data_IF_522957761371
#
_entry.id   IF_522957761371
#
_cell.length_a   1.000
_cell.length_b   1.000
_cell.length_c   1.000
_cell.angle_alpha   90.00
_cell.angle_beta   90.00
_cell.angle_gamma   90.00
#
_symmetry.space_group_name_H-M   'P 1'
#
loop_
_entity.id
_entity.type
_entity.pdbx_description
1 polymer ?
#
# COMPACT_ATOMS: atom_id res chain seq x y z
N UNK A 1 -8.71 -12.01 -11.54
CA UNK A 1 -8.39 -11.40 -10.42
C UNK A 1 -8.11 -9.88 -10.38
N UNK A 2 -8.80 -9.07 -10.28
CA UNK A 2 -8.95 -7.66 -10.41
C UNK A 2 -7.42 -6.63 -9.38
N UNK A 3 -6.55 -5.85 -9.42
CA UNK A 3 -5.66 -5.46 -8.64
C UNK A 3 -6.53 -4.76 -7.16
N UNK A 4 -7.91 -4.28 -7.71
CA UNK A 4 -8.60 -3.82 -6.22
C UNK A 4 -9.09 -4.97 -5.33
N UNK A 5 -9.71 -5.83 -6.24
CA UNK A 5 -9.70 -7.01 -5.23
C UNK A 5 -8.13 -8.16 -4.67
N UNK A 6 -7.27 -7.43 -5.17
CA UNK A 6 -5.80 -8.56 -4.37
C UNK A 6 -5.59 -7.00 -3.17
N UNK A 7 -6.02 -6.22 -3.28
CA UNK A 7 -5.61 -5.21 -2.17
C UNK A 7 -6.46 -5.36 -1.15
N UNK A 8 -7.81 -5.62 -1.67
CA UNK A 8 -8.96 -5.68 -0.43
C UNK A 8 -8.54 -7.32 0.44
N UNK A 9 -8.07 -8.34 -0.53
CA UNK A 9 -7.87 -9.26 -0.03
C UNK A 9 -6.81 -9.15 1.32
N UNK A 10 -5.57 -8.31 0.49
CA UNK A 10 -4.44 -8.51 1.67
C UNK A 10 -4.54 -7.19 2.61
N UNK A 11 -5.55 -6.23 2.51
CA UNK A 11 -5.68 -5.23 3.69
C UNK A 11 -6.44 -6.23 4.68
N UNK A 12 -7.46 -7.00 4.31
CA UNK A 12 -8.10 -7.70 5.50
C UNK A 12 -7.14 -8.44 6.05
N UNK A 13 -6.87 -9.70 5.28
CA UNK A 13 -5.81 -10.22 6.25
C UNK A 13 -4.49 -9.66 6.91
N UNK A 14 -4.09 -8.34 6.62
CA UNK A 14 -3.46 -7.79 7.70
C UNK A 14 -4.32 -6.79 8.92
N UNK A 15 -5.49 -6.54 8.55
CA UNK A 15 -6.49 -5.90 9.66
C UNK A 15 -7.31 -7.10 10.56
N UNK A 16 -7.06 -8.81 9.78
CA UNK A 16 -7.36 -9.58 10.93
C UNK A 16 -5.76 -9.61 12.03
N UNK A 17 -5.19 -9.17 11.70
CA UNK A 17 -3.48 -9.03 12.32
C UNK A 17 -3.65 -7.96 13.70
N UNK A 18 -4.66 -7.40 13.60
CA UNK A 18 -5.06 -5.49 14.12
C UNK A 18 -4.03 -4.37 13.78
N UNK A 19 -3.92 -4.77 12.27
CA UNK A 19 -2.93 -2.97 11.59
C UNK A 19 -4.22 -3.15 11.31
N UNK A 20 -3.90 -1.26 11.19
CA UNK A 20 -5.31 -0.17 9.63
C UNK A 20 -4.39 0.12 8.73
N UNK A 21 -4.75 -0.08 7.70
CA UNK A 21 -4.63 0.36 6.32
C UNK A 21 -5.49 1.15 5.77
N UNK A 22 -5.07 2.49 6.01
CA UNK A 22 -5.04 3.78 5.52
C UNK A 22 -5.69 3.85 4.02
N UNK A 23 -6.32 4.58 3.46
CA UNK A 23 -6.92 4.86 2.10
C UNK A 23 -5.20 5.44 0.94
N UNK A 24 -4.45 6.49 1.58
CA UNK A 24 -3.45 6.29 0.79
C UNK A 24 -2.11 5.21 1.00
N UNK A 25 -2.12 4.85 1.36
CA UNK A 25 -1.46 2.95 1.51
C UNK A 25 -2.41 2.34 0.18
N UNK A 26 -3.65 2.13 0.33
CA UNK A 26 -3.86 1.33 -0.52
C UNK A 26 -4.06 2.20 -2.28
N UNK A 27 -4.04 3.77 -2.22
CA UNK A 27 -3.92 3.84 -3.35
C UNK A 27 -2.20 4.09 -4.39
N UNK A 28 -1.19 4.44 -3.25
CA UNK A 28 -0.18 3.99 -3.52
C UNK A 28 0.34 2.35 -4.28
N UNK A 29 -0.24 1.50 -3.19
CA UNK A 29 -0.01 0.12 -3.72
C UNK A 29 -0.94 -0.28 -5.05
N UNK A 30 -2.11 0.90 -5.58
CA UNK A 30 -2.47 0.85 -6.85
C UNK A 30 -1.83 1.08 -7.50
N UNK A 31 -1.21 2.06 -7.74
CA UNK A 31 -0.14 2.89 -8.41
C UNK A 31 1.11 2.02 -8.63
N UNK A 32 1.84 0.98 -7.79
CA UNK A 32 2.90 0.27 -7.92
C UNK A 32 2.26 -0.91 -8.80
N UNK A 33 1.17 -1.50 -8.54
CA UNK A 33 0.74 -2.48 -9.51
C UNK A 33 0.33 -2.38 -10.57
N UNK A 34 -0.30 -1.16 -10.71
CA UNK A 34 -0.41 -0.31 -12.00
C UNK A 34 0.92 -0.20 -13.03
N UNK A 35 2.48 -0.22 -12.22
CA UNK A 35 3.27 0.19 -12.74
C UNK A 35 3.58 1.82 -13.16
N UNK A 36 2.78 2.45 -12.72
CA UNK A 36 2.80 3.80 -12.20
C UNK A 36 3.94 4.70 -11.83
N UNK A 37 4.58 3.94 -10.56
CA UNK A 37 5.11 4.24 -9.50
C UNK A 37 6.53 2.83 -9.35
N UNK A 38 7.78 3.22 -9.31
CA UNK A 38 8.87 2.07 -8.67
C UNK A 38 8.56 1.44 -7.43
N UNK A 39 9.19 0.42 -6.94
CA UNK A 39 9.10 0.11 -5.84
C UNK A 39 9.46 1.09 -4.86
N UNK A 40 10.76 1.47 -5.06
CA UNK A 40 11.63 2.38 -4.46
C UNK A 40 10.68 3.94 -4.34
N UNK A 41 10.15 3.83 -4.63
CA UNK A 41 8.67 5.00 -4.99
C UNK A 41 7.82 5.36 -4.26
N UNK A 42 7.37 3.37 -4.05
CA UNK A 42 6.51 2.92 -2.74
C UNK A 42 6.65 3.37 -1.89
N UNK A 43 8.30 2.95 -1.17
CA UNK A 43 8.64 2.59 -0.43
C UNK A 43 9.31 3.47 0.58
N UNK A 44 9.59 4.62 -0.36
CA UNK A 44 9.27 6.11 -0.45
C UNK A 44 8.28 7.16 0.80
N UNK A 45 7.19 6.76 -0.34
CA UNK A 45 5.91 7.68 0.62
C UNK A 45 5.02 6.87 1.27
N UNK A 46 5.44 5.37 1.69
CA UNK A 46 4.81 4.71 2.69
C UNK A 46 5.98 5.10 4.10
N UNK A 47 7.39 5.42 4.04
CA UNK A 47 8.62 5.78 4.52
C UNK A 47 7.70 7.53 5.58
N UNK A 48 7.40 7.88 4.43
CA UNK A 48 7.47 9.56 4.63
C UNK A 48 6.18 9.91 5.58
N UNK A 49 5.26 9.23 4.61
CA UNK A 49 4.32 9.68 5.29
C UNK A 49 4.15 9.36 7.18
N UNK A 50 4.87 7.59 7.40
CA UNK A 50 5.01 7.80 8.83
C UNK A 50 6.17 8.76 9.78
N UNK A 51 7.04 9.08 8.77
CA UNK A 51 7.77 9.88 9.29
C UNK A 51 9.26 9.40 9.31
N UNK A 52 9.74 8.07 8.85
CA UNK A 52 10.80 7.32 8.62
C UNK A 52 11.75 7.81 7.78
N UNK A 53 13.08 8.22 8.44
CA UNK A 53 13.94 8.88 7.02
C UNK A 53 13.66 7.32 5.93
N UNK A 54 14.02 8.21 5.00
CA UNK A 54 14.93 7.46 3.43
C UNK A 54 15.41 6.55 3.77
#
# INVERSE_FOLDING_TARGET
MSIEKAIEIAAASVEMEGFNIDEKSREWCQLFLQGEISMEQYILLTKDKIGVPA
#
